data_IF_691149309325
#
_entry.id   IF_691149309325
#
_cell.length_a   1.000
_cell.length_b   1.000
_cell.length_c   1.000
_cell.angle_alpha   90.00
_cell.angle_beta   90.00
_cell.angle_gamma   90.00
#
_symmetry.space_group_name_H-M   'P 1'
#
loop_
_entity.id
_entity.type
_entity.pdbx_description
1 polymer ?
#
# COMPACT_ATOMS: atom_id res chain seq x y z
N UNK A 1 9.65 24.54 6.50
CA UNK A 1 7.90 24.45 6.61
C UNK A 1 7.30 25.87 6.96
N UNK A 2 6.19 25.88 6.62
CA UNK A 2 5.27 27.34 7.67
C UNK A 2 5.26 26.20 8.12
N UNK A 3 4.54 27.20 9.43
CA UNK A 3 4.14 26.79 10.45
C UNK A 3 2.98 27.29 11.01
N UNK A 4 1.90 26.11 11.04
CA UNK A 4 0.20 26.31 10.84
C UNK A 4 -0.06 27.32 11.57
N UNK A 5 0.53 27.54 13.22
CA UNK A 5 0.01 28.31 14.52
C UNK A 5 1.13 30.09 14.23
N UNK A 6 2.28 30.06 13.03
CA UNK A 6 3.26 30.92 13.20
C UNK A 6 3.35 30.89 11.79
N UNK A 7 2.53 31.78 11.30
CA UNK A 7 2.17 32.74 9.77
C UNK A 7 3.80 33.25 9.73
N UNK A 8 4.16 32.53 8.32
CA UNK A 8 5.25 33.70 7.94
C UNK A 8 6.90 32.97 8.99
N UNK A 9 7.09 32.43 9.82
CA UNK A 9 8.06 31.77 10.25
C UNK A 9 8.40 30.68 9.28
N UNK A 10 9.52 30.33 8.82
CA UNK A 10 10.39 28.87 7.94
C UNK A 10 11.18 28.09 9.35
N UNK A 11 10.32 27.05 9.24
CA UNK A 11 11.18 26.37 10.62
C UNK A 11 12.07 25.16 9.32
N UNK A 12 13.63 25.08 9.38
CA UNK A 12 14.13 24.20 8.74
C UNK A 12 13.92 22.65 8.78
N UNK A 13 13.87 21.85 8.39
CA UNK A 13 13.28 20.21 8.59
C UNK A 13 14.27 19.33 9.58
N UNK A 14 13.49 19.14 10.19
CA UNK A 14 14.58 18.25 11.64
C UNK A 14 14.01 16.55 11.39
N UNK A 15 15.01 15.38 11.91
CA UNK A 15 14.87 14.25 11.75
C UNK A 15 15.55 13.71 13.00
N UNK A 16 15.88 12.47 13.00
CA UNK A 16 16.31 11.94 14.32
C UNK A 16 17.78 12.23 13.68
N UNK A 17 18.11 12.65 12.62
CA UNK A 17 19.86 12.58 11.81
C UNK A 17 19.93 13.91 11.86
N UNK A 18 19.28 15.15 12.90
CA UNK A 18 19.46 16.79 12.84
C UNK A 18 18.45 17.26 12.36
N UNK A 19 18.72 18.84 12.50
CA UNK A 19 18.20 19.73 11.82
C UNK A 19 18.55 19.98 10.65
N UNK A 20 17.65 20.17 9.70
CA UNK A 20 18.01 20.15 7.57
C UNK A 20 18.21 18.94 7.24
N UNK A 21 17.44 17.80 8.07
CA UNK A 21 17.29 16.61 7.35
C UNK A 21 15.56 16.29 6.95
N UNK A 22 15.32 16.15 6.24
CA UNK A 22 14.47 15.73 5.51
C UNK A 22 14.21 13.96 5.64
N UNK A 23 13.26 13.46 5.72
CA UNK A 23 12.79 12.30 5.13
C UNK A 23 11.46 12.40 4.78
N UNK A 24 11.81 11.58 3.53
CA UNK A 24 10.86 12.31 1.86
C UNK A 24 10.06 10.97 2.13
N UNK A 25 10.26 9.60 3.11
CA UNK A 25 8.99 9.04 3.24
C UNK A 25 9.31 7.61 1.67
N UNK A 26 10.30 8.24 0.88
CA UNK A 26 10.53 7.26 0.04
C UNK A 26 11.28 6.30 -0.09
N UNK A 27 11.43 4.95 -0.72
CA UNK A 27 12.58 4.19 -0.66
C UNK A 27 13.23 4.21 -2.30
N UNK A 28 14.90 4.73 -1.87
CA UNK A 28 15.17 4.94 -3.00
C UNK A 28 16.29 3.63 -2.88
N UNK A 29 16.88 2.96 -4.38
CA UNK A 29 18.14 2.59 -4.66
C UNK A 29 19.28 3.31 -5.46
N UNK A 30 20.43 3.18 -4.61
CA UNK A 30 21.71 4.07 -5.37
C UNK A 30 22.41 3.08 -6.14
N UNK A 31 22.76 2.88 -7.33
CA UNK A 31 23.56 2.28 -8.34
C UNK A 31 24.93 2.20 -8.12
N UNK A 32 26.18 1.85 -8.43
CA UNK A 32 27.27 2.14 -8.11
C UNK A 32 27.81 2.67 -8.85
N UNK A 33 27.32 3.14 -10.48
CA UNK A 33 27.51 5.07 -10.33
C UNK A 33 26.97 5.91 -9.71
N UNK A 34 26.23 5.76 -8.90
CA UNK A 34 25.26 6.73 -7.84
C UNK A 34 24.61 7.43 -8.39
N UNK A 35 23.89 6.67 -9.37
CA UNK A 35 22.24 7.03 -9.65
C UNK A 35 21.09 6.60 -9.09
N UNK A 36 20.58 7.34 -8.41
CA UNK A 36 19.21 7.59 -7.54
C UNK A 36 18.01 6.88 -8.23
N UNK A 37 17.37 5.63 -8.16
CA UNK A 37 16.08 5.15 -8.46
C UNK A 37 15.34 5.23 -7.52
N UNK A 38 14.32 5.52 -7.64
CA UNK A 38 12.80 5.81 -6.57
C UNK A 38 12.10 4.82 -6.47
N UNK A 39 12.12 3.88 -5.78
CA UNK A 39 11.31 2.34 -5.72
C UNK A 39 9.56 2.61 -5.04
N UNK A 40 9.61 3.59 -4.41
CA UNK A 40 8.22 4.11 -4.31
C UNK A 40 7.96 4.88 -3.01
N UNK A 41 7.07 4.95 -2.40
CA UNK A 41 6.84 5.37 -0.72
C UNK A 41 6.65 4.28 0.32
N UNK A 42 7.22 4.35 1.21
CA UNK A 42 7.71 3.79 2.32
C UNK A 42 6.37 3.24 3.20
N UNK A 43 5.51 3.83 2.70
CA UNK A 43 4.39 3.50 3.96
C UNK A 43 3.42 2.34 2.36
N UNK A 44 4.15 2.47 1.34
CA UNK A 44 3.32 1.53 0.34
C UNK A 44 4.08 0.35 0.02
N UNK A 45 5.10 -0.07 1.16
CA UNK A 45 6.15 -1.05 1.06
C UNK A 45 5.34 -1.71 2.60
N UNK A 46 4.64 -3.45 2.09
CA UNK A 46 4.80 -4.50 3.65
C UNK A 46 5.88 -5.33 3.57
N UNK A 47 6.69 -5.52 5.04
CA UNK A 47 7.24 -6.33 5.45
C UNK A 47 6.78 -7.96 5.45
N UNK A 48 6.92 -8.98 4.99
CA UNK A 48 6.33 -10.45 4.34
C UNK A 48 7.77 -11.28 4.76
N UNK A 49 7.68 -11.50 5.90
CA UNK A 49 8.76 -12.92 5.90
C UNK A 49 10.04 -12.42 5.83
N UNK A 50 10.09 -11.09 6.84
CA UNK A 50 11.72 -10.42 6.38
C UNK A 50 12.07 -9.65 5.14
N UNK A 51 11.02 -9.68 4.22
CA UNK A 51 11.36 -9.45 2.97
C UNK A 51 10.07 -8.00 2.46
N UNK A 52 10.80 -7.04 1.83
CA UNK A 52 9.97 -5.67 1.67
C UNK A 52 9.26 -6.09 0.02
N UNK A 53 7.57 -6.17 0.06
CA UNK A 53 6.97 -6.30 -0.79
C UNK A 53 6.04 -5.10 -0.97
N UNK A 54 5.99 -4.54 -2.20
CA UNK A 54 5.09 -3.70 -2.68
C UNK A 54 3.86 -3.52 -3.24
N UNK A 55 2.90 -3.00 -2.36
CA UNK A 55 1.83 -2.92 -2.15
C UNK A 55 1.25 -2.41 -3.82
N UNK A 56 1.72 -1.56 -4.58
CA UNK A 56 1.66 -1.38 -5.75
C UNK A 56 1.99 -3.16 -6.49
N UNK A 57 2.85 -3.79 -6.51
CA UNK A 57 2.63 -4.78 -7.18
C UNK A 57 2.08 -5.86 -6.77
N UNK A 58 1.26 -5.54 -5.72
CA UNK A 58 0.08 -6.39 -5.73
C UNK A 58 -1.13 -6.23 -6.50
N UNK A 59 -1.54 -4.57 -6.38
CA UNK A 59 -2.48 -3.97 -7.41
C UNK A 59 -2.65 -4.15 -8.96
N UNK A 60 -0.99 -4.10 -9.02
CA UNK A 60 -0.69 -4.79 -10.67
C UNK A 60 -1.06 -5.97 -10.81
N UNK A 61 -0.88 -7.28 -9.72
CA UNK A 61 -1.04 -8.09 -10.27
C UNK A 61 -2.28 -8.60 -10.17
N UNK A 62 -3.21 -7.75 -9.12
CA UNK A 62 -4.82 -7.78 -9.43
C UNK A 62 -5.21 -7.21 -10.54
N UNK A 63 -4.98 -6.23 -11.15
CA UNK A 63 -5.17 -5.42 -12.36
C UNK A 63 -4.79 -6.33 -13.59
N UNK A 64 -3.60 -7.32 -13.76
CA UNK A 64 -3.57 -7.92 -14.62
C UNK A 64 -4.39 -9.74 -14.95
N UNK A 65 -5.02 -9.83 -13.78
CA UNK A 65 -6.16 -10.88 -13.29
C UNK A 65 -7.18 -10.56 -13.42
N UNK A 66 -7.45 -9.31 -13.29
CA UNK A 66 -9.05 -9.01 -13.44
C UNK A 66 -9.05 -7.35 -13.86
N UNK A 67 -8.66 -7.12 -15.42
CA UNK A 67 -8.62 -5.98 -15.64
C UNK A 67 -9.65 -5.28 -15.55
N UNK A 68 -9.76 -3.97 -15.82
CA UNK A 68 -11.04 -3.02 -16.17
C UNK A 68 -11.95 -2.95 -14.44
N UNK A 69 -11.21 -3.25 -13.41
CA UNK A 69 -11.91 -3.54 -12.59
C UNK A 69 -10.49 -2.73 -11.37
N UNK A 70 -11.23 -1.57 -10.38
CA UNK A 70 -10.06 -1.40 -9.29
C UNK A 70 -9.99 -1.89 -8.45
N UNK A 71 -9.00 -2.09 -8.47
CA UNK A 71 -8.26 -2.51 -6.47
C UNK A 71 -7.38 -1.42 -5.88
N UNK A 72 -7.30 -1.84 -4.95
CA UNK A 72 -6.26 -1.52 -3.82
C UNK A 72 -5.53 -1.69 -2.73
N UNK A 73 -4.83 -1.71 -2.23
CA UNK A 73 -4.11 -3.02 -0.98
C UNK A 73 -3.24 -2.26 -0.03
N UNK A 74 -3.50 -2.67 1.15
CA UNK A 74 -2.84 -2.56 2.26
C UNK A 74 -2.22 -3.38 3.51
N UNK A 75 -1.38 -2.68 3.55
CA UNK A 75 -0.73 -3.86 5.09
C UNK A 75 -1.44 -3.58 6.89
N UNK A 76 -2.07 -4.59 6.94
CA UNK A 76 -2.37 -4.40 8.39
C UNK A 76 -0.96 -5.19 9.68
N UNK A 77 -1.12 -5.09 10.57
CA UNK A 77 -0.66 -6.10 11.77
C UNK A 77 -1.83 -6.95 11.93
N UNK A 78 -1.14 -8.32 12.16
CA UNK A 78 -2.40 -8.89 12.59
C UNK A 78 -2.14 -9.47 14.65
N UNK A 79 -3.01 -9.78 14.88
CA UNK A 79 -3.07 -10.00 16.03
C UNK A 79 -1.77 -10.88 16.81
N UNK A 80 -0.80 -11.63 15.98
CA UNK A 80 0.14 -12.21 16.32
C UNK A 80 1.80 -11.22 15.79
N UNK A 81 1.17 -9.73 15.76
CA UNK A 81 2.21 -9.28 15.24
C UNK A 81 2.55 -8.98 14.37
N UNK A 82 1.85 -9.53 12.99
CA UNK A 82 2.86 -9.96 11.63
C UNK A 82 1.93 -8.92 10.50
N UNK A 83 2.49 -8.37 9.64
CA UNK A 83 2.68 -7.59 9.14
C UNK A 83 1.73 -8.61 7.66
N UNK A 84 0.49 -8.18 7.18
CA UNK A 84 -0.44 -8.98 6.55
C UNK A 84 -1.03 -8.22 5.42
N UNK A 85 -0.63 -8.73 4.09
CA UNK A 85 -1.44 -7.83 2.67
C UNK A 85 -2.43 -8.30 2.51
N UNK A 86 -3.72 -7.23 2.55
CA UNK A 86 -4.55 -7.23 1.92
C UNK A 86 -4.92 -6.41 0.89
N UNK A 87 -5.85 -7.12 -0.37
CA UNK A 87 -6.53 -7.06 -1.55
C UNK A 87 -7.89 -6.54 -1.26
N UNK A 88 -8.51 -5.24 -1.42
CA UNK A 88 -9.59 -4.64 -1.90
C UNK A 88 -9.84 -4.56 -2.97
N UNK A 89 -10.97 -5.16 -3.68
CA UNK A 89 -11.67 -5.33 -5.03
C UNK A 89 -13.18 -5.03 -5.00
N UNK A 90 -13.26 -4.34 -6.46
CA UNK A 90 -14.55 -4.04 -6.72
C UNK A 90 -15.01 -5.92 -7.63
N UNK A 91 -14.24 -6.27 -7.59
CA UNK A 91 -14.86 -7.85 -8.61
C UNK A 91 -15.28 -8.87 -7.31
N UNK A 92 -16.75 -8.96 -7.19
CA UNK A 92 -17.38 -9.84 -6.50
C UNK A 92 -16.90 -11.18 -6.33
N UNK A 93 -16.36 -11.42 -7.62
CA UNK A 93 -15.99 -13.04 -7.91
C UNK A 93 -14.11 -13.32 -7.49
N UNK A 94 -13.50 -12.29 -6.91
CA UNK A 94 -12.26 -12.36 -6.80
C UNK A 94 -11.79 -13.66 -6.28
N UNK A 95 -10.70 -14.28 -6.36
CA UNK A 95 -10.11 -15.35 -5.92
C UNK A 95 -8.58 -15.55 -6.22
N UNK A 96 -8.38 -16.35 -5.09
CA UNK A 96 -6.64 -16.47 -4.88
C UNK A 96 -6.14 -17.30 -5.71
N UNK A 97 -7.16 -18.23 -6.39
CA UNK A 97 -6.54 -18.84 -7.34
C UNK A 97 -6.20 -18.67 -8.54
N UNK A 98 -6.84 -17.74 -9.07
CA UNK A 98 -6.71 -16.51 -10.26
C UNK A 98 -5.37 -16.13 -10.04
N UNK A 99 -5.31 -15.20 -9.28
CA UNK A 99 -4.21 -14.61 -8.28
C UNK A 99 -2.65 -15.36 -8.99
N UNK A 100 -2.94 -16.33 -8.32
CA UNK A 100 -1.91 -17.51 -8.49
C UNK A 100 -1.23 -18.09 -9.90
N UNK A 101 -2.49 -18.49 -10.43
CA UNK A 101 -2.19 -18.78 -11.86
C UNK A 101 -1.68 -17.88 -12.74
N UNK A 102 -2.04 -16.41 -12.69
CA UNK A 102 -1.65 -15.30 -13.07
C UNK A 102 0.02 -14.90 -12.72
N UNK A 103 0.00 -14.87 -10.71
CA UNK A 103 1.26 -14.77 -10.52
C UNK A 103 2.70 -16.13 -11.38
N UNK A 104 2.56 -16.98 -11.04
CA UNK A 104 2.97 -18.14 -11.68
C UNK A 104 2.90 -17.87 -13.22
N UNK A 105 2.10 -17.71 -13.91
CA UNK A 105 2.25 -17.04 -15.42
C UNK A 105 3.77 -16.05 -15.98
N UNK A 106 3.43 -15.12 -14.80
CA UNK A 106 4.43 -13.94 -15.29
C UNK A 106 5.53 -13.82 -14.25
N UNK A 107 5.44 -14.82 -13.35
CA UNK A 107 6.86 -15.30 -12.84
C UNK A 107 6.88 -14.07 -11.51
N UNK A 108 5.77 -13.57 -11.32
CA UNK A 108 5.72 -12.57 -9.76
C UNK A 108 5.72 -13.68 -8.37
N UNK A 109 6.48 -12.71 -7.63
CA UNK A 109 6.93 -13.34 -5.95
C UNK A 109 5.16 -14.03 -5.52
N UNK A 110 5.67 -14.65 -4.45
CA UNK A 110 4.67 -15.73 -4.30
C UNK A 110 4.07 -14.33 -2.97
N UNK A 111 5.39 -13.85 -2.85
CA UNK A 111 4.74 -12.96 -1.48
C UNK A 111 4.15 -11.76 -2.21
N UNK A 112 3.38 -11.13 -3.27
CA UNK A 112 2.80 -10.79 -4.02
C UNK A 112 1.70 -10.83 -3.84
N UNK A 113 1.37 -12.18 -3.41
CA UNK A 113 -0.45 -12.69 -3.20
C UNK A 113 -0.54 -12.39 -1.94
N UNK A 114 -2.09 -11.58 -2.23
CA UNK A 114 -2.48 -11.00 -0.59
C UNK A 114 -3.28 -12.03 0.40
N UNK A 115 -2.68 -11.76 1.59
CA UNK A 115 -3.09 -13.07 2.43
C UNK A 115 -4.59 -13.25 2.43
N UNK A 116 -5.35 -11.82 2.39
CA UNK A 116 -6.83 -11.13 2.06
C UNK A 116 -7.47 -10.97 1.45
N UNK A 117 -8.56 -11.70 0.71
CA UNK A 117 -8.88 -10.73 -0.51
C UNK A 117 -10.63 -10.26 0.16
N UNK A 118 -10.63 -8.99 -0.11
CA UNK A 118 -12.10 -8.17 0.64
C UNK A 118 -12.47 -7.58 -0.37
N UNK A 119 -13.94 -8.09 -1.12
CA UNK A 119 -14.52 -7.42 -1.85
C UNK A 119 -15.37 -6.10 -1.20
N UNK A 120 -15.83 -5.12 -2.33
CA UNK A 120 -16.29 -3.82 -1.84
C UNK A 120 -17.22 -3.65 -2.92
N UNK A 121 -18.56 -2.67 -2.73
CA UNK A 121 -19.46 -2.35 -3.87
C UNK A 121 -18.45 -1.32 -4.51
N UNK A 122 -18.01 -0.49 -3.87
CA UNK A 122 -16.75 0.52 -4.19
C UNK A 122 -15.40 0.81 -3.24
N UNK A 123 -14.64 1.10 -4.03
CA UNK A 123 -13.23 1.41 -3.32
C UNK A 123 -13.37 3.28 -3.04
N UNK A 124 -13.12 3.25 -1.80
CA UNK A 124 -13.22 4.93 -1.29
C UNK A 124 -12.10 5.81 -2.27
N UNK A 125 -12.39 6.59 -2.64
CA UNK A 125 -11.70 7.54 -3.38
C UNK A 125 -12.09 9.15 -2.69
N UNK A 126 -10.57 10.04 -3.21
CA UNK A 126 -10.81 11.13 -2.94
C UNK A 126 -11.08 12.04 -3.23
N UNK A 127 -11.60 13.64 -3.65
CA UNK A 127 -12.03 14.69 -4.97
C UNK A 127 -11.04 14.52 -5.61
N UNK A 128 -9.55 14.45 -5.47
CA UNK A 128 -9.07 14.45 -6.56
C UNK A 128 -8.79 13.23 -7.35
N UNK A 129 -9.52 12.09 -7.24
CA UNK A 129 -9.54 10.96 -7.61
C UNK A 129 -8.74 10.05 -7.63
N UNK A 130 -7.89 10.17 -6.47
CA UNK A 130 -6.89 9.18 -5.69
C UNK A 130 -7.57 8.34 -4.60
N UNK A 131 -7.40 6.90 -4.89
CA UNK A 131 -7.42 6.12 -3.30
C UNK A 131 -7.29 7.05 -1.85
N UNK A 132 -8.60 6.67 -1.59
CA UNK A 132 -8.58 7.25 0.59
C UNK A 132 -7.59 5.91 1.02
N UNK A 133 -6.97 5.99 1.33
CA UNK A 133 -6.24 5.06 2.24
C UNK A 133 -6.54 4.89 3.64
N UNK A 134 -7.23 6.26 4.24
CA UNK A 134 -7.82 6.51 5.15
C UNK A 134 -9.10 5.39 5.37
N UNK A 135 -9.96 5.74 5.30
CA UNK A 135 -11.31 5.27 4.52
C UNK A 135 -11.12 3.90 3.96
N UNK A 136 -9.85 3.86 3.16
CA UNK A 136 -10.45 2.05 3.22
C UNK A 136 -9.88 1.31 4.19
N UNK A 137 -8.81 1.28 4.98
CA UNK A 137 -8.13 0.74 5.86
C UNK A 137 -9.45 1.10 7.42
N UNK A 138 -9.90 1.83 7.61
CA UNK A 138 -11.30 2.03 7.82
C UNK A 138 -12.32 1.01 7.99
N UNK A 139 -12.44 0.78 6.41
CA UNK A 139 -13.23 -0.31 6.09
C UNK A 139 -12.51 -1.94 5.85
N UNK A 140 -11.91 -1.78 6.00
CA UNK A 140 -10.77 -3.38 5.53
C UNK A 140 -10.72 -3.52 7.56
N UNK A 141 -10.17 -3.00 8.46
CA UNK A 141 -10.98 -3.03 9.76
C UNK A 141 -12.02 -3.84 9.91
N UNK A 142 -12.89 -2.62 9.64
CA UNK A 142 -14.34 -3.26 9.73
C UNK A 142 -14.65 -4.27 9.35
N UNK A 143 -14.42 -4.91 8.27
CA UNK A 143 -14.46 -6.03 7.68
C UNK A 143 -14.05 -7.07 8.40
N UNK A 144 -12.45 -7.19 8.84
CA UNK A 144 -11.68 -7.94 9.45
C UNK A 144 -12.54 -8.22 11.08
N UNK A 145 -13.13 -7.28 11.87
CA UNK A 145 -13.27 -7.90 13.05
C UNK A 145 -15.17 -7.32 12.77
N UNK A 146 -15.54 -7.86 11.76
CA UNK A 146 -17.49 -8.76 12.03
C UNK A 146 -18.05 -7.28 12.38
N UNK A 147 -17.53 -6.27 12.43
CA UNK A 147 -18.26 -4.81 12.74
C UNK A 147 -18.70 -4.36 10.91
N UNK A 148 -20.27 -4.74 10.37
CA UNK A 148 -20.79 -4.12 9.28
C UNK A 148 -20.80 -2.46 9.53
N UNK A 149 -19.80 -1.84 8.79
CA UNK A 149 -20.64 -0.16 8.64
C UNK A 149 -21.35 -0.08 7.52
N UNK A 150 -22.86 0.09 8.48
CA UNK A 150 -23.79 0.54 7.12
C UNK A 150 -23.44 2.01 6.72
#
# INVERSE_FOLDING_TARGET
YLLHDKPGEIQPPSTEKGLGWYDTGDIAEVDEEGFLTILGRAKRFAKIGGEMVSLTAVEELAALTWPEIKHASISIIDKKNRERIILVTENKKANHLELQKIAKKNQISELTIPKKIITTIEIPILATGKIDYVNLEMLVRSKINGVNVK
#
